data_IF_498978713043
#
_entry.id   IF_498978713043
#
_cell.length_a   1.000
_cell.length_b   1.000
_cell.length_c   1.000
_cell.angle_alpha   90.00
_cell.angle_beta   90.00
_cell.angle_gamma   90.00
#
_symmetry.space_group_name_H-M   'P 1'
#
loop_
_entity.id
_entity.type
_entity.pdbx_description
1 polymer ?
#
# COMPACT_ATOMS: atom_id res chain seq x y z
N UNK A 1 1.83 8.61 -11.86
CA UNK A 1 2.99 9.13 -10.00
C UNK A 1 2.55 8.00 -8.99
N UNK A 2 3.42 7.03 -8.90
CA UNK A 2 3.28 6.20 -8.00
C UNK A 2 5.25 6.75 -7.26
N UNK A 3 4.94 7.78 -6.95
CA UNK A 3 6.86 7.83 -6.35
C UNK A 3 6.59 6.87 -5.10
N UNK A 4 7.74 5.58 -5.59
CA UNK A 4 7.95 4.73 -4.65
C UNK A 4 8.41 5.45 -3.38
N UNK A 5 7.88 4.99 -2.20
CA UNK A 5 7.83 5.66 -0.84
C UNK A 5 9.39 4.47 -0.69
N UNK A 6 10.38 6.00 -0.83
CA UNK A 6 11.12 5.58 0.21
C UNK A 6 11.80 3.75 0.54
N UNK A 7 12.82 3.66 0.60
CA UNK A 7 12.99 2.13 1.25
C UNK A 7 13.04 2.38 2.49
N UNK A 8 13.65 3.48 2.74
CA UNK A 8 13.89 3.65 4.50
C UNK A 8 11.94 4.20 4.94
N UNK A 9 11.53 5.22 4.44
CA UNK A 9 10.08 5.39 4.82
C UNK A 9 9.13 4.33 4.77
N UNK A 10 9.31 3.24 4.48
CA UNK A 10 8.30 1.85 3.74
C UNK A 10 8.80 1.47 5.18
N UNK A 11 10.52 1.25 5.53
CA UNK A 11 10.80 0.42 7.01
C UNK A 11 10.71 1.19 8.05
N UNK A 12 10.58 2.58 8.25
CA UNK A 12 10.57 3.10 9.23
C UNK A 12 8.38 3.21 9.56
N UNK A 13 7.74 2.99 8.45
CA UNK A 13 6.20 2.28 8.71
C UNK A 13 6.30 1.54 8.83
N UNK A 14 6.86 0.21 8.77
CA UNK A 14 6.81 -1.01 9.16
C UNK A 14 7.39 -1.26 10.85
N UNK A 15 8.27 -0.62 11.42
CA UNK A 15 8.76 -0.44 12.58
C UNK A 15 7.99 -0.49 13.12
N UNK A 16 6.83 1.06 13.20
CA UNK A 16 6.25 1.80 13.73
C UNK A 16 4.79 0.81 14.05
N UNK A 17 4.14 0.14 12.97
CA UNK A 17 2.89 -0.88 12.65
C UNK A 17 3.39 -2.06 13.74
N UNK A 18 5.11 -2.90 13.87
CA UNK A 18 5.09 -3.62 14.15
C UNK A 18 5.18 -3.62 15.70
N UNK A 19 5.34 -2.16 16.12
CA UNK A 19 5.71 -1.53 17.24
C UNK A 19 4.12 -1.62 18.14
N UNK A 20 2.79 -0.70 17.42
CA UNK A 20 1.94 -1.04 17.70
C UNK A 20 0.84 -2.54 17.49
N UNK A 21 1.25 -3.33 16.86
CA UNK A 21 0.41 -4.32 16.60
C UNK A 21 1.33 -5.47 18.05
N UNK A 22 2.53 -5.29 18.51
CA UNK A 22 3.06 -6.19 19.77
C UNK A 22 2.80 -5.40 20.84
N UNK A 23 1.93 -3.94 20.88
CA UNK A 23 1.89 -3.60 22.21
C UNK A 23 -0.10 -3.51 22.44
N UNK A 24 -0.28 -4.37 21.76
CA UNK A 24 -1.63 -4.94 21.16
C UNK A 24 -3.01 -3.85 20.83
N UNK A 25 -2.20 -2.94 20.65
CA UNK A 25 -2.70 -1.57 20.35
C UNK A 25 -3.86 -2.07 18.23
N UNK A 26 -3.15 -2.38 17.62
CA UNK A 26 -3.38 -2.84 16.23
C UNK A 26 -3.11 -1.36 15.89
N UNK A 27 -4.54 -1.23 14.62
CA UNK A 27 -4.05 0.02 13.44
C UNK A 27 -4.98 1.13 14.66
N UNK A 28 -5.36 0.99 16.18
CA UNK A 28 -5.89 2.16 16.20
C UNK A 28 -4.47 2.81 17.02
N UNK A 29 -3.26 2.52 17.52
CA UNK A 29 -2.31 3.23 17.42
C UNK A 29 -1.50 3.84 16.31
N UNK A 30 -1.97 3.63 15.35
CA UNK A 30 -1.69 4.31 14.18
C UNK A 30 -1.99 6.03 14.22
N UNK A 31 -1.14 7.17 12.97
CA UNK A 31 -2.20 7.96 13.29
C UNK A 31 -2.80 7.98 12.26
N UNK A 32 -4.16 9.09 12.44
CA UNK A 32 -5.06 8.90 12.25
C UNK A 32 -4.86 9.33 10.34
N UNK A 33 -3.70 9.98 10.23
CA UNK A 33 -3.20 10.54 8.84
C UNK A 33 -2.82 9.05 7.77
N UNK A 34 -2.66 8.06 8.36
CA UNK A 34 -2.01 7.11 7.19
C UNK A 34 -3.33 5.70 7.35
N UNK A 35 -4.27 6.12 8.08
CA UNK A 35 -5.76 5.43 7.95
C UNK A 35 -6.43 6.25 7.01
N UNK A 36 -6.55 7.40 6.73
CA UNK A 36 -7.71 8.42 6.18
C UNK A 36 -6.82 8.02 4.42
N UNK A 37 -7.94 7.27 3.78
CA UNK A 37 -8.14 7.71 2.32
C UNK A 37 -8.60 8.94 2.15
N UNK A 38 -7.60 9.41 0.98
CA UNK A 38 -7.70 10.67 -0.10
C UNK A 38 -8.33 10.50 -1.14
N UNK A 39 -9.75 10.81 -1.46
CA UNK A 39 -10.37 10.70 -3.09
C UNK A 39 -9.91 11.83 -4.11
N UNK A 40 -9.36 11.78 -4.74
CA UNK A 40 -9.11 12.83 -5.64
C UNK A 40 -9.14 12.88 -7.02
N UNK A 41 -10.13 13.76 -7.93
CA UNK A 41 -10.44 13.36 -8.98
C UNK A 41 -9.45 13.76 -10.04
N UNK A 42 -9.06 12.72 -10.89
CA UNK A 42 -7.95 13.01 -12.12
C UNK A 42 -8.35 13.20 -13.25
N UNK A 43 -8.50 14.09 -13.91
CA UNK A 43 -8.94 15.00 -15.32
C UNK A 43 -8.31 13.67 -16.14
N UNK A 44 -8.82 12.94 -16.85
CA UNK A 44 -8.47 11.77 -18.13
C UNK A 44 -8.42 12.46 -19.24
N UNK A 45 -9.29 12.74 -19.96
CA UNK A 45 -9.61 13.48 -21.53
C UNK A 45 -10.87 13.96 -21.88
N UNK A 46 -10.39 15.16 -22.53
CA UNK A 46 -12.26 15.88 -23.11
C UNK A 46 -12.40 17.49 -22.24
N UNK A 47 -12.98 18.07 -22.08
CA UNK A 47 -13.21 19.30 -21.02
C UNK A 47 -13.59 19.71 -19.89
N UNK A 48 -12.63 20.48 -19.63
CA UNK A 48 -12.64 20.38 -17.81
C UNK A 48 -14.21 20.83 -16.76
N UNK A 49 -15.01 21.44 -17.40
CA UNK A 49 -15.77 22.26 -17.21
C UNK A 49 -16.61 20.70 -17.18
N UNK A 50 -17.02 19.54 -17.45
CA UNK A 50 -17.50 18.70 -17.07
C UNK A 50 -16.72 17.38 -15.99
N UNK A 51 -17.49 17.24 -15.06
CA UNK A 51 -17.31 16.02 -14.40
C UNK A 51 -17.28 14.71 -15.20
N UNK A 52 -17.65 14.04 -15.63
CA UNK A 52 -18.03 12.72 -16.48
C UNK A 52 -16.58 12.56 -17.17
N UNK A 53 -15.55 13.80 -17.28
CA UNK A 53 -14.02 13.43 -17.64
C UNK A 53 -12.99 13.40 -16.57
N UNK A 54 -13.41 13.02 -15.37
CA UNK A 54 -12.46 12.96 -14.75
C UNK A 54 -13.01 11.34 -13.78
N UNK A 55 -12.06 10.71 -13.15
CA UNK A 55 -11.83 9.62 -12.63
C UNK A 55 -11.50 9.63 -11.25
N UNK A 56 -12.39 9.80 -10.40
CA UNK A 56 -12.31 9.36 -8.42
C UNK A 56 -11.09 8.48 -8.72
N UNK A 57 -9.84 8.75 -7.97
CA UNK A 57 -8.98 7.75 -7.63
C UNK A 57 -8.48 7.83 -6.00
N UNK A 58 -8.78 6.87 -5.54
CA UNK A 58 -8.73 6.99 -3.84
C UNK A 58 -7.08 6.78 -3.67
N UNK A 59 -6.63 7.88 -3.24
CA UNK A 59 -4.88 7.71 -3.08
C UNK A 59 -5.20 6.88 -1.20
N UNK A 60 -5.27 5.27 -1.94
CA UNK A 60 -5.14 4.28 -0.68
C UNK A 60 -3.97 4.63 0.38
N UNK A 61 -4.88 4.54 1.73
CA UNK A 61 -3.48 5.11 2.90
C UNK A 61 -2.44 4.52 2.61
N UNK A 62 -1.12 5.53 2.69
CA UNK A 62 -0.05 5.15 2.89
C UNK A 62 0.16 3.18 3.63
N UNK A 63 0.30 3.26 4.65
CA UNK A 63 -0.18 2.22 5.46
C UNK A 63 -0.70 1.30 4.80
N UNK A 64 -1.96 1.10 4.02
CA UNK A 64 -2.04 -0.03 3.15
C UNK A 64 -1.46 -0.30 2.22
N UNK A 65 -0.30 0.40 1.99
CA UNK A 65 0.54 0.47 0.29
C UNK A 65 1.54 -0.35 1.01
N UNK A 66 1.99 -0.05 2.17
CA UNK A 66 3.08 -1.05 2.37
C UNK A 66 2.24 -2.28 3.12
N UNK A 67 1.18 -2.90 3.69
CA UNK A 67 1.23 -3.78 3.67
C UNK A 67 0.99 -5.13 2.61
N UNK A 68 0.32 -3.66 1.59
CA UNK A 68 -0.21 -4.52 0.23
C UNK A 68 1.32 -5.05 0.03
N UNK A 69 2.74 -3.88 -0.12
CA UNK A 69 4.10 -4.40 -0.47
C UNK A 69 4.57 -5.40 -0.18
N UNK A 70 4.46 -5.70 1.48
CA UNK A 70 5.04 -6.81 2.66
C UNK A 70 4.26 -8.23 1.95
N UNK A 71 2.88 -8.07 1.60
CA UNK A 71 2.38 -9.38 1.10
C UNK A 71 2.36 -9.84 0.36
N UNK A 72 2.57 -8.89 -0.56
CA UNK A 72 2.91 -9.67 -2.12
C UNK A 72 4.10 -9.91 -2.45
N UNK A 73 5.13 -9.40 -1.71
CA UNK A 73 6.20 -9.97 -1.34
C UNK A 73 6.51 -11.40 -0.72
N UNK A 74 5.93 -11.43 0.37
CA UNK A 74 5.97 -12.81 1.04
C UNK A 74 5.18 -13.69 0.11
N UNK A 75 4.11 -13.25 -0.49
CA UNK A 75 3.28 -14.25 -1.52
C UNK A 75 4.10 -14.69 -2.57
N UNK A 76 4.77 -13.81 -2.73
CA UNK A 76 6.17 -14.34 -4.39
C UNK A 76 7.14 -14.94 -3.85
N UNK A 77 7.73 -14.48 -2.90
CA UNK A 77 8.43 -15.82 -2.43
C UNK A 77 7.49 -16.99 -2.04
N UNK A 78 6.86 -17.27 -1.35
CA UNK A 78 6.14 -18.61 -1.11
C UNK A 78 6.22 -19.19 -2.33
N UNK A 79 5.43 -18.34 -3.81
CA UNK A 79 4.50 -19.10 -5.14
C UNK A 79 6.46 -19.48 -5.90
N UNK A 80 7.32 -18.81 -5.62
CA UNK A 80 8.41 -18.76 -6.50
C UNK A 80 9.71 -20.10 -5.54
N UNK A 81 9.24 -19.60 -4.27
CA UNK A 81 9.71 -20.75 -3.52
C UNK A 81 9.28 -22.51 -3.60
N UNK A 82 8.02 -22.39 -4.44
CA UNK A 82 7.48 -23.77 -4.34
C UNK A 82 7.65 -24.21 -6.13
N UNK A 83 7.61 -22.81 -6.79
CA UNK A 83 7.77 -23.39 -8.01
C UNK A 83 9.38 -23.73 -8.48
N UNK A 84 10.09 -23.51 -7.55
CA UNK A 84 11.75 -24.33 -7.42
C UNK A 84 11.39 -25.69 -6.82
N UNK A 85 10.95 -26.07 -6.18
CA UNK A 85 10.43 -27.11 -5.71
C UNK A 85 9.97 -28.37 -6.63
N UNK A 86 9.53 -28.02 -7.28
CA UNK A 86 8.64 -28.66 -8.83
C UNK A 86 10.06 -29.12 -9.61
N UNK A 87 10.80 -28.13 -9.57
CA UNK A 87 11.40 -28.45 -10.84
C UNK A 87 12.86 -29.23 -10.54
N UNK A 88 12.85 -29.38 -9.57
CA UNK A 88 13.99 -30.73 -8.67
C UNK A 88 13.53 -32.07 -8.38
N UNK A 89 12.05 -32.34 -8.49
CA UNK A 89 12.06 -33.58 -8.65
C UNK A 89 11.52 -34.25 -9.88
#
# INVERSE_FOLDING_TARGET
>A
IFTALDDDLTQLLLDLLAQELRAGNGLRGIDEKFRRARVSLLHKRGRRDSLDNYRGISVVPSLCKVLAHIMTRRLQKLIFDEDLADIEN
#
